data_IF_945907854611
#
_entry.id   IF_945907854611
#
_cell.length_a   1.000
_cell.length_b   1.000
_cell.length_c   1.000
_cell.angle_alpha   90.00
_cell.angle_beta   90.00
_cell.angle_gamma   90.00
#
_symmetry.space_group_name_H-M   'P 1'
#
loop_
_entity.id
_entity.type
_entity.pdbx_description
1 polymer ?
#
# COMPACT_ATOMS: atom_id res chain seq x y z
N UNK A 1 2.18 -19.65 -15.42
CA UNK A 1 1.73 -18.93 -14.10
C UNK A 1 0.51 -19.53 -14.32
N UNK A 2 0.20 -19.11 -13.08
CA UNK A 2 -1.57 -19.83 -12.59
C UNK A 2 -2.36 -18.57 -12.17
N UNK A 3 -3.94 -18.62 -12.74
CA UNK A 3 -4.82 -17.65 -12.84
C UNK A 3 -6.00 -18.25 -11.86
N UNK A 4 -6.82 -17.42 -11.45
CA UNK A 4 -8.17 -18.23 -11.13
C UNK A 4 -9.20 -16.37 -11.48
N UNK A 5 -10.81 -17.24 -12.11
CA UNK A 5 -11.25 -16.48 -12.67
C UNK A 5 -12.58 -17.02 -12.86
N UNK A 6 -13.29 -16.70 -13.19
CA UNK A 6 -15.23 -16.50 -12.90
C UNK A 6 -15.42 -16.73 -14.66
N UNK A 7 -15.91 -17.85 -15.24
CA UNK A 7 -15.96 -17.98 -16.57
C UNK A 7 -17.59 -18.91 -16.41
N UNK A 8 -18.65 -18.85 -17.41
CA UNK A 8 -19.96 -19.12 -17.16
C UNK A 8 -20.53 -19.19 -15.71
N UNK A 9 -20.49 -18.62 -14.77
CA UNK A 9 -20.88 -18.83 -13.48
C UNK A 9 -20.57 -19.37 -13.02
N UNK A 10 -19.11 -20.38 -13.12
CA UNK A 10 -17.91 -21.49 -12.36
C UNK A 10 -16.69 -20.52 -11.85
N UNK A 11 -16.44 -20.32 -10.66
CA UNK A 11 -14.95 -20.09 -10.40
C UNK A 11 -13.62 -21.04 -10.64
N UNK A 12 -12.70 -20.74 -11.44
CA UNK A 12 -11.95 -21.74 -11.83
C UNK A 12 -10.66 -21.04 -10.88
N UNK A 13 -10.17 -21.90 -10.25
CA UNK A 13 -8.68 -22.08 -9.55
C UNK A 13 -7.48 -22.62 -9.80
N UNK A 14 -6.26 -22.22 -10.05
CA UNK A 14 -4.72 -22.81 -10.91
C UNK A 14 -4.94 -22.98 -12.07
N UNK A 15 -5.46 -22.23 -12.60
CA UNK A 15 -5.41 -22.68 -14.31
C UNK A 15 -4.33 -22.32 -14.84
N UNK A 16 -3.53 -23.11 -15.87
CA UNK A 16 -2.55 -22.23 -16.42
C UNK A 16 -3.26 -21.40 -17.85
N UNK A 17 -2.51 -20.81 -17.94
CA UNK A 17 -3.12 -19.75 -19.62
C UNK A 17 -3.60 -20.63 -20.75
N UNK A 18 -3.15 -21.84 -21.00
CA UNK A 18 -3.75 -22.63 -22.09
C UNK A 18 -4.85 -23.60 -21.72
N UNK A 19 -4.62 -24.13 -20.26
CA UNK A 19 -6.04 -24.76 -20.18
C UNK A 19 -7.15 -23.72 -19.63
N UNK A 20 -7.04 -22.39 -19.95
CA UNK A 20 -7.91 -20.93 -19.75
C UNK A 20 -8.18 -21.06 -21.11
N UNK A 21 -7.29 -20.71 -22.31
CA UNK A 21 -7.86 -20.90 -23.64
C UNK A 21 -8.35 -21.77 -24.11
N UNK A 22 -8.61 -22.94 -23.95
CA UNK A 22 -9.39 -24.51 -24.08
C UNK A 22 -10.49 -24.13 -23.46
N UNK A 23 -10.60 -23.33 -22.08
CA UNK A 23 -11.78 -23.03 -21.77
C UNK A 23 -13.27 -21.79 -22.42
N UNK A 24 -11.98 -21.63 -23.36
CA UNK A 24 -12.58 -20.45 -24.10
C UNK A 24 -12.74 -19.07 -23.78
N UNK A 25 -11.44 -18.99 -23.23
CA UNK A 25 -11.40 -17.15 -22.58
C UNK A 25 -10.55 -16.49 -23.50
N UNK A 26 -10.96 -15.36 -23.73
CA UNK A 26 -10.59 -14.20 -24.79
C UNK A 26 -9.19 -13.93 -23.97
N UNK A 27 -8.23 -13.57 -24.47
CA UNK A 27 -6.86 -12.63 -24.31
C UNK A 27 -7.10 -11.59 -23.81
N UNK A 28 -8.06 -10.85 -23.47
CA UNK A 28 -8.63 -10.20 -22.90
C UNK A 28 -9.13 -10.27 -21.32
N UNK A 29 -9.79 -11.42 -21.56
CA UNK A 29 -10.13 -12.00 -19.94
C UNK A 29 -9.14 -12.70 -19.38
N UNK A 30 -8.05 -13.40 -19.78
CA UNK A 30 -6.58 -13.95 -19.45
C UNK A 30 -5.80 -12.38 -18.96
N UNK A 31 -6.03 -11.67 -19.61
CA UNK A 31 -5.05 -10.40 -19.27
C UNK A 31 -5.50 -9.47 -17.92
N UNK A 32 -7.03 -9.88 -17.71
CA UNK A 32 -8.30 -8.99 -16.31
C UNK A 32 -7.37 -10.13 -15.18
N UNK A 33 -7.72 -11.66 -15.82
CA UNK A 33 -7.25 -12.52 -14.62
C UNK A 33 -5.57 -12.36 -14.06
N UNK A 34 -4.76 -12.14 -14.79
CA UNK A 34 -3.28 -11.94 -14.22
C UNK A 34 -3.55 -10.72 -13.57
N UNK A 35 -4.00 -9.62 -14.14
CA UNK A 35 -4.10 -8.35 -13.12
C UNK A 35 -4.52 -8.49 -12.18
N UNK A 36 -5.63 -9.05 -12.32
CA UNK A 36 -6.52 -9.50 -10.46
C UNK A 36 -5.58 -10.67 -10.29
N UNK A 37 -4.75 -11.50 -10.35
CA UNK A 37 -4.01 -12.22 -9.60
C UNK A 37 -2.60 -11.65 -9.44
N UNK A 38 -2.53 -9.95 -9.79
CA UNK A 38 -1.20 -9.44 -9.33
C UNK A 38 -1.48 -8.69 -8.30
N UNK A 39 -2.87 -8.20 -7.89
CA UNK A 39 -3.33 -7.52 -6.60
C UNK A 39 -2.67 -7.91 -5.30
N UNK A 40 -2.80 -8.71 -5.34
CA UNK A 40 -3.02 -9.62 -3.50
C UNK A 40 -1.29 -9.23 -3.70
N UNK A 41 -0.60 -9.38 -4.64
CA UNK A 41 0.75 -9.57 -4.30
C UNK A 41 1.72 -8.05 -3.81
N UNK A 42 1.37 -7.02 -5.38
CA UNK A 42 1.10 -5.62 -5.00
C UNK A 42 0.60 -5.15 -3.60
N UNK A 43 -0.46 -6.01 -3.13
CA UNK A 43 -1.15 -5.45 -1.64
C UNK A 43 -0.12 -5.83 -0.39
N UNK A 44 0.53 -7.23 -0.87
CA UNK A 44 1.28 -7.67 0.55
C UNK A 44 2.99 -6.43 0.66
N UNK A 45 3.09 -6.12 -0.44
CA UNK A 45 4.53 -5.50 -0.50
C UNK A 45 4.24 -4.18 -0.40
N UNK A 46 2.88 -3.20 -0.48
CA UNK A 46 2.93 -2.07 -0.18
C UNK A 46 2.74 -2.52 1.35
N UNK A 47 1.96 -3.32 2.09
CA UNK A 47 1.85 -3.30 3.67
C UNK A 47 2.87 -4.11 4.08
N UNK A 48 4.05 -4.48 3.52
CA UNK A 48 5.51 -4.86 4.50
C UNK A 48 6.22 -3.43 4.43
N UNK A 49 6.13 -2.62 3.35
CA UNK A 49 7.00 -1.63 3.43
C UNK A 49 6.15 -0.73 4.31
N UNK A 50 5.03 -0.36 4.32
CA UNK A 50 4.73 0.90 5.15
C UNK A 50 4.99 0.02 6.79
N UNK A 51 4.61 -1.01 7.09
CA UNK A 51 4.85 -1.87 8.29
C UNK A 51 6.38 -2.01 8.92
N UNK A 52 7.41 -2.02 7.37
CA UNK A 52 8.83 -1.92 7.31
C UNK A 52 9.27 -0.42 8.08
N UNK A 53 8.42 0.56 7.88
CA UNK A 53 8.69 1.96 8.19
C UNK A 53 8.42 2.09 9.63
N UNK A 54 7.06 1.90 9.99
CA UNK A 54 6.32 2.10 11.51
C UNK A 54 5.32 0.81 11.78
N UNK A 55 5.93 0.14 13.07
CA UNK A 55 5.57 -0.59 13.10
C UNK A 55 3.79 -0.71 13.83
N UNK A 56 2.91 -1.73 13.77
CA UNK A 56 1.56 -0.81 14.01
C UNK A 56 1.86 -0.47 15.61
N UNK A 57 2.64 -0.40 16.42
CA UNK A 57 2.76 -0.36 17.79
C UNK A 57 3.05 1.11 17.62
N UNK A 58 4.11 1.42 16.88
CA UNK A 58 4.59 2.60 16.52
C UNK A 58 3.49 3.64 16.11
N UNK A 59 2.68 2.97 14.85
CA UNK A 59 1.76 3.99 14.40
C UNK A 59 0.47 3.98 15.26
N UNK A 60 0.72 3.14 16.17
CA UNK A 60 -1.20 3.46 17.77
C UNK A 60 -0.04 4.32 18.78
N UNK A 61 1.46 4.13 18.94
CA UNK A 61 1.88 5.57 19.76
C UNK A 61 1.86 6.73 18.99
N UNK A 62 2.03 7.51 17.94
CA UNK A 62 2.12 8.27 17.10
C UNK A 62 0.68 9.21 16.90
N UNK A 63 -0.07 8.23 16.64
CA UNK A 63 -1.71 8.37 16.88
C UNK A 63 -2.33 8.93 17.99
N UNK A 64 -2.24 8.03 19.06
CA UNK A 64 -2.19 8.51 20.47
C UNK A 64 -1.49 10.03 21.01
N UNK A 65 -0.61 9.85 20.68
CA UNK A 65 0.28 11.25 20.60
C UNK A 65 -0.29 12.20 20.08
N UNK A 66 -0.78 12.43 18.95
CA UNK A 66 -1.02 13.50 17.81
C UNK A 66 -2.78 14.31 18.51
N UNK A 67 -3.42 12.53 18.98
CA UNK A 67 -4.81 12.90 19.44
C UNK A 67 -4.49 13.72 20.84
N UNK A 68 -3.57 13.60 21.90
CA UNK A 68 -3.35 14.13 23.24
C UNK A 68 -3.05 15.45 22.73
N UNK A 69 -2.57 15.86 21.61
CA UNK A 69 -1.64 17.34 21.45
C UNK A 69 -2.80 17.83 20.40
N UNK A 70 -3.66 17.64 19.86
CA UNK A 70 -4.58 18.04 18.82
C UNK A 70 -5.75 18.34 20.32
N UNK A 71 -6.02 17.72 21.15
CA UNK A 71 -6.70 18.60 22.60
C UNK A 71 -6.41 19.46 22.77
N UNK A 72 -5.43 20.09 22.59
CA UNK A 72 -4.89 21.23 22.88
C UNK A 72 -5.36 22.13 21.82
N UNK A 73 -5.89 23.56 22.86
CA UNK A 73 -5.64 25.16 21.05
C UNK A 73 -4.17 25.62 21.44
N UNK A 74 -4.51 25.59 19.54
CA UNK A 74 -3.12 25.71 18.99
C UNK A 74 -1.79 26.79 19.79
N UNK A 75 -2.26 28.12 20.55
CA UNK A 75 -1.32 28.62 20.77
C UNK A 75 -0.85 27.99 22.24
N UNK A 76 -1.15 26.66 23.18
CA UNK A 76 -1.12 26.12 23.84
C UNK A 76 0.11 25.18 23.47
N UNK A 77 0.31 24.57 22.67
CA UNK A 77 1.10 23.74 21.90
C UNK A 77 2.34 24.05 21.58
N UNK A 78 3.92 23.12 22.25
CA UNK A 78 4.82 23.59 22.28
C UNK A 78 5.29 23.01 20.78
N UNK A 79 6.46 23.68 20.61
CA UNK A 79 7.17 23.86 19.12
C UNK A 79 7.38 21.96 18.83
N UNK A 80 7.71 21.24 19.24
CA UNK A 80 7.75 20.01 19.50
C UNK A 80 6.62 19.45 19.21
N UNK A 81 5.25 19.69 19.59
CA UNK A 81 4.08 19.44 19.82
C UNK A 81 4.03 19.37 18.18
N UNK A 82 4.10 20.76 17.98
CA UNK A 82 4.12 21.14 16.47
C UNK A 82 4.68 20.43 15.70
N UNK A 83 5.78 19.83 15.66
CA UNK A 83 6.83 19.35 14.91
C UNK A 83 5.93 17.66 15.00
N UNK A 84 5.53 17.21 15.68
CA UNK A 84 4.67 15.99 16.09
C UNK A 84 3.38 15.54 14.93
N UNK A 85 2.71 16.90 14.78
CA UNK A 85 1.56 16.76 13.96
C UNK A 85 1.99 17.30 12.55
N UNK A 86 3.14 17.66 11.91
CA UNK A 86 3.65 17.68 11.01
C UNK A 86 3.83 16.62 10.61
N UNK A 87 4.77 15.53 11.29
CA UNK A 87 5.59 14.34 10.88
C UNK A 87 4.28 13.74 10.60
N UNK A 88 3.30 13.67 11.61
CA UNK A 88 2.56 12.86 11.31
C UNK A 88 1.66 13.13 9.83
N UNK A 89 1.70 14.65 9.46
CA UNK A 89 1.04 14.91 8.22
C UNK A 89 1.66 14.28 7.16
N UNK A 90 2.68 13.91 7.48
CA UNK A 90 3.97 13.59 6.49
C UNK A 90 3.77 11.88 6.01
N UNK A 91 3.99 11.44 7.41
CA UNK A 91 3.73 10.09 7.46
C UNK A 91 2.44 9.25 6.72
N UNK A 92 1.28 10.40 6.80
CA UNK A 92 -0.73 10.22 6.59
C UNK A 92 -0.36 10.38 4.92
N UNK A 93 0.31 11.61 4.44
CA UNK A 93 0.72 11.53 3.28
C UNK A 93 1.20 10.63 2.16
N UNK A 94 2.65 10.45 3.03
CA UNK A 94 3.24 9.04 2.64
C UNK A 94 1.88 8.01 2.13
N UNK A 95 1.43 7.32 3.25
CA UNK A 95 0.74 6.40 2.93
C UNK A 95 -0.57 6.61 2.29
N UNK A 96 -1.11 7.78 1.73
CA UNK A 96 -1.73 7.80 0.63
C UNK A 96 -1.22 7.64 -0.82
N UNK A 97 0.01 8.05 -0.37
CA UNK A 97 0.91 7.90 -2.21
C UNK A 97 1.28 6.89 -2.65
N UNK A 98 1.64 5.52 -1.23
CA UNK A 98 1.90 3.86 -1.08
C UNK A 98 0.10 3.67 -1.86
N UNK A 99 -0.84 4.12 -0.99
CA UNK A 99 -1.75 3.33 -1.60
C UNK A 99 -2.57 3.89 -3.08
N UNK A 100 -1.70 5.06 -3.65
CA UNK A 100 -2.01 5.55 -5.32
C UNK A 100 -1.02 4.65 -6.08
N UNK A 101 0.50 4.85 -5.50
CA UNK A 101 1.48 3.43 -6.30
C UNK A 101 0.68 2.24 -6.30
N UNK A 102 0.54 1.61 -5.32
CA UNK A 102 -0.38 0.27 -5.38
C UNK A 102 -1.26 0.15 -6.69
N UNK A 103 -1.95 0.92 -7.06
CA UNK A 103 -3.21 1.00 -8.18
C UNK A 103 -2.46 1.34 -9.33
N UNK A 104 -1.28 2.38 -9.93
CA UNK A 104 -0.48 2.11 -10.40
C UNK A 104 0.52 1.07 -10.35
N UNK A 105 1.17 0.24 -9.83
CA UNK A 105 1.75 -0.75 -10.10
C UNK A 105 1.42 -2.34 -10.20
N UNK A 106 -0.53 -2.13 -9.84
CA UNK A 106 -1.07 -3.26 -9.81
C UNK A 106 -1.56 -3.45 -11.03
N UNK A 107 -1.90 -1.69 -12.11
CA UNK A 107 -2.32 -2.09 -13.41
C UNK A 107 -1.21 -2.11 -14.63
N UNK A 108 0.10 -2.00 -13.90
CA UNK A 108 1.43 -2.44 -15.07
C UNK A 108 1.53 -3.68 -15.03
N UNK A 109 1.80 -4.54 -15.79
CA UNK A 109 2.42 -5.85 -15.68
C UNK A 109 4.09 -5.88 -15.57
N UNK A 110 4.58 -5.12 -15.98
CA UNK A 110 5.66 -4.93 -16.28
C UNK A 110 6.40 -4.43 -14.67
N UNK A 111 6.17 -3.23 -14.56
CA UNK A 111 6.05 -2.96 -13.14
C UNK A 111 7.27 -3.52 -12.03
N UNK A 112 8.25 -3.64 -11.68
CA UNK A 112 8.43 -4.34 -10.62
C UNK A 112 8.81 -3.97 -9.42
N UNK A 113 7.54 -4.90 -8.51
CA UNK A 113 6.73 -4.80 -7.79
C UNK A 113 7.78 -4.22 -5.92
N UNK A 114 9.10 -4.80 -6.27
CA UNK A 114 10.08 -4.85 -5.60
C UNK A 114 11.28 -3.95 -5.11
N UNK A 115 11.30 -3.68 -6.90
CA UNK A 115 12.50 -2.04 -6.81
C UNK A 115 11.55 -1.08 -5.81
N UNK A 116 12.78 -0.36 -5.43
CA UNK A 116 12.28 0.91 -4.19
C UNK A 116 11.73 1.95 -5.10
N UNK A 117 12.42 1.97 -6.82
CA UNK A 117 11.53 3.20 -7.40
C UNK A 117 10.47 3.07 -7.80
N UNK A 118 9.81 1.99 -7.31
CA UNK A 118 8.33 1.81 -8.23
C UNK A 118 7.46 2.48 -6.89
N UNK A 119 8.03 2.99 -5.89
CA UNK A 119 7.43 3.08 -4.25
C UNK A 119 7.89 4.94 -3.76
N UNK A 120 6.75 5.50 -3.49
CA UNK A 120 6.98 7.15 -3.02
C UNK A 120 8.45 6.69 -2.18
N UNK A 121 9.46 7.80 -1.90
CA UNK A 121 10.04 7.84 -1.05
C UNK A 121 9.35 8.19 0.37
N UNK A 122 9.83 7.94 1.23
CA UNK A 122 9.42 8.06 2.53
C UNK A 122 10.39 9.04 3.25
N UNK A 123 9.21 10.03 3.05
CA UNK A 123 9.79 11.72 3.62
C UNK A 123 10.42 11.84 5.11
N UNK A 124 11.06 13.07 4.88
CA UNK A 124 12.07 13.12 6.37
C UNK A 124 11.21 13.41 7.28
N UNK A 125 10.40 14.47 7.06
CA UNK A 125 9.10 14.56 8.33
C UNK A 125 8.58 13.26 8.91
N UNK A 126 8.37 12.64 8.30
CA UNK A 126 7.94 11.17 8.83
C UNK A 126 8.52 10.16 9.32
N UNK A 127 9.78 9.92 9.31
CA UNK A 127 10.97 9.35 9.41
C UNK A 127 11.62 9.96 10.79
N UNK A 128 11.84 11.32 11.12
CA UNK A 128 11.74 11.76 12.26
C UNK A 128 10.92 11.89 13.12
N UNK A 129 9.43 11.56 12.82
CA UNK A 129 8.59 11.11 13.90
C UNK A 129 8.85 9.79 14.39
N UNK A 130 8.73 9.07 13.23
CA UNK A 130 8.87 7.49 13.47
C UNK A 130 10.55 7.44 14.93
N UNK A 131 11.34 8.06 14.28
CA UNK A 131 12.39 8.02 15.27
C UNK A 131 11.70 8.24 16.72
N UNK A 132 11.07 8.84 17.17
CA UNK A 132 10.64 9.35 18.35
C UNK A 132 9.60 8.69 18.77
N UNK A 133 9.27 7.15 18.31
CA UNK A 133 8.23 6.64 18.88
C UNK A 133 8.53 5.04 18.56
#
# INVERSE_FOLDING_TARGET
MEITFVHNGRLHQNFTLDNARDLGLTEEELAAALAEGRKPKVRAECRRRIYGKASAETQMNMATAAALISAKAEDDRSAEETEVLSGLNDAIGWVTDMRAAYQSISADPEADIYDDASWPPFPDGARDLVAKF
#
